data_IF_155304642785
#
_entry.id   IF_155304642785
#
_cell.length_a   1.000
_cell.length_b   1.000
_cell.length_c   1.000
_cell.angle_alpha   90.00
_cell.angle_beta   90.00
_cell.angle_gamma   90.00
#
_symmetry.space_group_name_H-M   'P 1'
#
loop_
_entity.id
_entity.type
_entity.pdbx_description
1 polymer ?
#
# COMPACT_ATOMS: atom_id res chain seq x y z
N UNK A 1 -1.71 -4.99 19.23
CA UNK A 1 -0.87 -4.65 18.55
C UNK A 1 -0.89 -4.10 17.66
N UNK A 2 -0.73 -2.88 17.03
CA UNK A 2 -1.84 -2.42 15.36
C UNK A 2 -0.82 -1.98 14.51
N UNK A 3 -1.59 -2.45 13.45
CA UNK A 3 -0.80 -2.15 12.38
C UNK A 3 -0.79 -0.34 12.20
N UNK A 4 0.23 0.00 11.43
CA UNK A 4 0.47 1.57 11.04
C UNK A 4 0.37 1.53 9.69
N UNK A 5 -0.36 2.55 9.01
CA UNK A 5 0.07 2.96 8.11
C UNK A 5 1.21 3.90 8.39
N UNK A 6 2.24 4.07 6.80
CA UNK A 6 3.51 3.95 6.94
C UNK A 6 3.54 5.32 6.21
N UNK A 7 2.78 5.44 4.64
CA UNK A 7 3.08 5.91 3.20
C UNK A 7 1.78 5.29 2.52
N UNK A 8 0.95 6.47 1.34
CA UNK A 8 -0.16 6.29 0.64
C UNK A 8 1.03 7.16 -0.11
N UNK A 9 0.55 5.63 -1.48
CA UNK A 9 1.01 6.01 -2.62
C UNK A 9 0.04 6.04 -3.82
N UNK A 10 0.27 7.43 -4.81
CA UNK A 10 -0.68 7.67 -5.71
C UNK A 10 0.01 7.95 -6.83
N UNK A 11 -0.81 7.67 -7.98
CA UNK A 11 0.18 7.95 -9.19
C UNK A 11 -1.61 8.33 -10.09
N UNK A 12 -0.97 7.78 -11.50
CA UNK A 12 -1.95 8.82 -12.48
C UNK A 12 -3.41 8.50 -12.34
N UNK A 13 -3.61 7.25 -11.72
CA UNK A 13 -5.40 6.40 -11.01
C UNK A 13 -5.73 7.30 -9.95
N UNK A 14 -6.49 7.83 -10.20
CA UNK A 14 -7.50 8.90 -8.98
C UNK A 14 -8.05 7.61 -8.32
N UNK A 15 -8.59 6.73 -9.03
CA UNK A 15 -9.36 5.59 -8.00
C UNK A 15 -8.57 4.69 -7.55
N UNK A 16 -7.45 4.40 -7.16
CA UNK A 16 -6.50 3.76 -6.52
C UNK A 16 -5.35 4.13 -6.25
N UNK A 17 -5.21 3.91 -4.96
CA UNK A 17 -3.90 4.09 -4.23
C UNK A 17 -3.32 2.56 -3.39
N UNK A 18 -2.22 2.64 -3.17
CA UNK A 18 -1.19 1.63 -2.49
C UNK A 18 -1.02 2.52 -1.18
N UNK A 19 -1.22 1.49 -0.17
CA UNK A 19 -1.06 1.85 1.47
C UNK A 19 0.31 0.95 1.53
N UNK A 20 1.25 1.99 2.14
CA UNK A 20 2.42 1.29 2.85
C UNK A 20 2.40 1.51 4.42
N UNK A 21 1.96 0.00 4.75
CA UNK A 21 2.00 -0.23 6.36
C UNK A 21 2.67 -1.24 7.12
N UNK A 22 2.81 -0.77 7.99
CA UNK A 22 4.00 -1.43 9.25
C UNK A 22 2.82 -2.62 10.17
N UNK A 23 3.30 -3.60 9.82
CA UNK A 23 2.31 -4.79 10.69
C UNK A 23 2.65 -4.91 12.02
N UNK A 24 2.05 -5.59 12.54
CA UNK A 24 1.72 -5.76 14.27
C UNK A 24 3.28 -6.99 14.31
N UNK A 25 3.86 -7.38 13.64
CA UNK A 25 5.41 -8.31 13.73
C UNK A 25 6.53 -7.11 13.88
N UNK A 26 6.53 -6.09 13.25
CA UNK A 26 7.24 -5.21 13.15
C UNK A 26 7.88 -5.05 11.35
N UNK A 27 7.43 -5.82 10.63
CA UNK A 27 7.86 -5.68 9.16
C UNK A 27 7.05 -5.46 8.55
N UNK A 28 7.44 -4.76 7.61
CA UNK A 28 6.18 -3.68 6.53
C UNK A 28 5.47 -4.64 5.38
N UNK A 29 4.50 -4.17 4.45
CA UNK A 29 4.23 -4.75 3.92
C UNK A 29 3.22 -3.55 2.80
N UNK A 30 2.83 -3.66 1.71
CA UNK A 30 1.97 -2.69 1.29
C UNK A 30 0.29 -3.38 0.66
N UNK A 31 -0.67 -2.74 0.91
CA UNK A 31 -2.21 -2.83 0.16
C UNK A 31 -2.31 -2.35 -0.78
N UNK A 32 -3.18 -2.65 -1.49
CA UNK A 32 -4.20 -1.88 -2.66
C UNK A 32 -5.35 -1.21 -1.95
N UNK A 33 -5.75 -0.27 -2.14
CA UNK A 33 -7.31 0.60 -1.75
C UNK A 33 -7.86 1.46 -2.67
N UNK A 34 -8.89 0.59 -3.19
CA UNK A 34 -9.38 1.36 -4.47
C UNK A 34 -10.67 2.16 -4.03
N UNK A 35 -11.31 3.21 -4.45
CA UNK A 35 -12.29 4.13 -4.48
C UNK A 35 -13.50 4.08 -5.23
N UNK A 36 -14.11 3.83 -4.94
CA UNK A 36 -15.76 3.54 -5.36
C UNK A 36 -16.13 4.94 -6.28
N UNK A 37 -15.59 6.36 -5.82
CA UNK A 37 -15.98 7.35 -6.72
C UNK A 37 -16.61 8.15 -5.42
N UNK A 38 -16.96 7.67 -4.15
CA UNK A 38 -17.42 8.81 -3.29
C UNK A 38 -16.33 8.30 -2.13
N UNK A 39 -16.14 7.12 -1.87
CA UNK A 39 -15.24 7.09 -0.74
C UNK A 39 -14.19 6.49 -1.04
N UNK A 40 -13.46 6.09 0.32
CA UNK A 40 -12.02 4.56 0.10
C UNK A 40 -12.40 3.64 0.58
N UNK A 41 -12.64 2.56 0.25
CA UNK A 41 -13.23 1.49 0.39
C UNK A 41 -12.19 0.64 1.19
N UNK A 42 -12.24 -0.65 1.26
CA UNK A 42 -11.64 -0.56 2.20
C UNK A 42 -10.06 -1.54 1.67
N UNK A 43 -9.04 -1.83 2.98
CA UNK A 43 -7.68 -2.26 2.08
C UNK A 43 -7.95 -3.37 1.85
N UNK A 44 -7.06 -3.78 0.73
CA UNK A 44 -7.31 -4.98 0.06
C UNK A 44 -5.87 -5.89 1.11
N UNK A 45 -5.89 -7.17 0.50
CA UNK A 45 -4.80 -8.13 0.91
C UNK A 45 -3.34 -7.58 1.64
N UNK A 46 -2.81 -7.74 2.50
CA UNK A 46 -1.32 -7.77 2.23
C UNK A 46 -0.53 -8.51 1.08
N UNK A 47 0.28 -7.49 0.46
CA UNK A 47 1.12 -7.99 -0.35
C UNK A 47 2.19 -8.22 -0.48
N UNK A 48 2.47 -9.19 0.22
CA UNK A 48 4.35 -9.55 0.64
C UNK A 48 4.56 -8.70 1.67
N UNK A 49 5.60 -9.31 2.72
CA UNK A 49 6.66 -8.81 3.96
C UNK A 49 7.69 -8.86 3.57
N UNK A 50 8.26 -7.60 3.72
CA UNK A 50 9.57 -6.88 3.63
C UNK A 50 10.26 -5.93 4.95
N UNK A 51 11.14 -6.51 5.15
CA UNK A 51 12.05 -5.87 6.12
C UNK A 51 11.57 -4.15 6.55
N UNK A 52 11.81 -3.62 5.25
CA UNK A 52 11.39 -2.13 5.49
C UNK A 52 10.24 -1.49 4.43
N UNK A 53 9.86 -0.08 5.14
CA UNK A 53 9.14 0.60 4.25
C UNK A 53 9.78 0.47 3.09
N UNK A 54 10.78 1.12 2.79
CA UNK A 54 11.39 1.35 1.29
C UNK A 54 11.35 -0.12 0.42
N UNK A 55 11.34 -0.94 0.62
CA UNK A 55 11.63 -2.05 0.30
C UNK A 55 9.68 -2.12 -0.50
N UNK A 56 8.90 -2.07 0.88
CA UNK A 56 7.57 -2.35 0.56
C UNK A 56 7.36 -1.44 -0.59
N UNK A 57 7.92 0.14 -0.15
CA UNK A 57 7.43 1.05 -1.80
C UNK A 57 8.04 0.38 -2.82
N UNK A 58 9.71 0.17 -3.12
CA UNK A 58 9.87 -0.57 -4.31
C UNK A 58 9.23 -1.37 -5.14
N UNK A 59 8.70 -2.71 -4.42
CA UNK A 59 8.15 -3.47 -5.10
C UNK A 59 6.96 -3.03 -5.39
N UNK A 60 5.97 -2.24 -4.75
CA UNK A 60 4.86 -1.59 -4.93
C UNK A 60 4.63 -1.13 -5.99
N UNK A 61 5.61 -0.03 -6.30
CA UNK A 61 6.44 0.27 -7.38
C UNK A 61 6.26 0.06 -8.86
N UNK A 62 7.39 -1.38 -8.45
CA UNK A 62 7.58 -1.77 -9.75
C UNK A 62 6.26 -3.10 -10.45
N UNK A 63 5.30 -3.65 -9.28
CA UNK A 63 4.31 -4.24 -9.29
C UNK A 63 3.38 -3.23 -10.31
N UNK A 64 3.13 -1.97 -9.86
CA UNK A 64 1.84 -0.90 -10.19
C UNK A 64 2.72 -0.38 -11.24
N UNK A 65 2.22 -0.35 -12.40
CA UNK A 65 2.63 0.10 -13.80
C UNK A 65 2.11 1.58 -13.24
N UNK A 66 0.69 1.86 -12.99
CA UNK A 66 0.47 3.35 -12.74
C UNK A 66 1.00 3.92 -11.65
N UNK A 67 1.54 3.56 -10.78
CA UNK A 67 2.45 4.70 -9.87
C UNK A 67 4.10 4.92 -10.50
N UNK A 68 4.17 4.77 -12.00
CA UNK A 68 5.27 5.38 -12.33
C UNK A 68 4.85 6.80 -12.66
#
# INVERSE_FOLDING_TARGET
MNERQIKILTGSRADSRILVMQRADGNYSYRLQLNDGVSWGQHGPDCGIYESAESAETEARARTDWLS
#
